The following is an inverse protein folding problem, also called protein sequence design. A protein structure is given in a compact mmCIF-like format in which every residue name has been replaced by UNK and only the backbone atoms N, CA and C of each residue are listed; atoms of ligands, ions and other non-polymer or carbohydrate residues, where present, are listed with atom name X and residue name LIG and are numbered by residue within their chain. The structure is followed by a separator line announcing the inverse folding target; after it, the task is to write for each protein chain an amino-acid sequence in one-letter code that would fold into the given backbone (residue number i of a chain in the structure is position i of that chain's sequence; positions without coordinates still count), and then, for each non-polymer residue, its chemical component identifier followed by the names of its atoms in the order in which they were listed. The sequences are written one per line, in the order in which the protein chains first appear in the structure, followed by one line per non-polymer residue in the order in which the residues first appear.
data_IF_552279930226
#
_entry.id   IF_552279930226
#
_cell.length_a   1.000
_cell.length_b   1.000
_cell.length_c   1.000
_cell.angle_alpha   90.00
_cell.angle_beta   90.00
_cell.angle_gamma   90.00
#
_symmetry.space_group_name_H-M   'P 1'
#
loop_
_entity.id
_entity.type
_entity.pdbx_description
1 polymer ?
#
# COMPACT_ATOMS: atom_id res chain seq x y z
N UNK A 1 -0.25 -13.64 18.54
CA UNK A 1 -1.31 -12.73 19.14
C UNK A 1 -0.52 -11.81 17.79
N UNK A 2 -1.75 -11.61 17.40
CA UNK A 2 -2.48 -10.37 15.99
C UNK A 2 -3.49 -9.74 16.22
N UNK A 3 -3.61 -8.39 16.74
CA UNK A 3 -5.05 -7.57 17.08
C UNK A 3 -5.15 -6.71 16.02
N UNK A 4 -5.35 -6.62 14.56
CA UNK A 4 -5.84 -6.21 14.04
C UNK A 4 -6.87 -7.07 13.21
N UNK A 5 -8.19 -6.98 13.16
CA UNK A 5 -9.10 -7.76 12.71
C UNK A 5 -8.64 -8.73 11.20
N UNK A 6 -9.08 -9.80 11.06
CA UNK A 6 -8.84 -10.54 9.97
C UNK A 6 -9.43 -9.83 8.50
N UNK A 7 -8.58 -9.77 7.72
CA UNK A 7 -9.34 -9.82 6.30
C UNK A 7 -10.90 -9.97 5.89
N UNK A 8 -11.54 -9.39 5.85
CA UNK A 8 -13.30 -9.80 5.65
C UNK A 8 -13.45 -10.06 4.32
N UNK A 9 -13.65 -10.91 3.83
CA UNK A 9 -14.59 -11.14 2.42
C UNK A 9 -15.45 -10.16 2.31
N UNK A 10 -15.77 -9.36 1.28
CA UNK A 10 -17.14 -8.55 0.97
C UNK A 10 -17.14 -7.43 1.30
N UNK A 11 -15.67 -7.19 2.29
CA UNK A 11 -16.21 -5.68 2.61
C UNK A 11 -15.38 -5.05 1.71
N UNK A 12 -15.47 -3.73 1.36
CA UNK A 12 -14.60 -2.50 1.01
C UNK A 12 -14.06 -1.64 2.02
N UNK A 13 -12.68 -1.60 1.17
CA UNK A 13 -11.24 -1.11 2.27
C UNK A 13 -10.94 0.14 1.09
N UNK A 14 -10.96 1.43 1.83
CA UNK A 14 -10.08 2.73 1.51
C UNK A 14 -8.55 2.09 1.24
N UNK A 15 -7.91 2.14 0.47
CA UNK A 15 -6.79 2.18 -0.21
C UNK A 15 -5.77 2.81 -1.26
N UNK A 16 -4.40 3.45 -0.58
CA UNK A 16 -3.68 4.29 -1.21
C UNK A 16 -2.63 3.75 -2.10
N UNK A 17 -2.30 3.72 -2.99
CA UNK A 17 -1.59 3.69 -4.06
C UNK A 17 -0.66 4.81 -5.04
N UNK A 18 0.11 4.36 -5.34
CA UNK A 18 0.81 5.05 -6.70
C UNK A 18 -0.29 4.96 -8.19
N UNK A 19 -0.32 5.98 -9.12
CA UNK A 19 -1.16 5.80 -9.83
C UNK A 19 -0.66 4.91 -10.86
N UNK A 20 0.37 4.35 -11.28
CA UNK A 20 1.03 3.15 -11.86
C UNK A 20 0.22 2.55 -11.65
N UNK A 21 0.35 1.88 -10.41
CA UNK A 21 -0.50 0.46 -10.04
C UNK A 21 -1.97 0.33 -10.16
N UNK A 22 -2.41 1.45 -9.73
CA UNK A 22 -3.96 2.07 -10.27
C UNK A 22 -4.66 1.75 -11.35
N UNK A 23 -3.25 2.21 -12.55
CA UNK A 23 -3.73 1.55 -13.66
C UNK A 23 -3.65 0.42 -13.87
N UNK A 24 -2.65 -0.74 -13.28
CA UNK A 24 -2.59 -2.25 -13.72
C UNK A 24 -1.12 -2.54 -13.94
N UNK A 25 -0.86 -1.61 -13.37
CA UNK A 25 0.88 -2.09 -13.88
C UNK A 25 1.58 -3.20 -13.07
N UNK A 26 2.85 -3.47 -13.34
CA UNK A 26 3.15 -4.96 -13.23
C UNK A 26 2.27 -6.05 -12.53
N UNK A 27 0.90 -5.95 -13.64
CA UNK A 27 0.04 -7.41 -13.81
C UNK A 27 -0.90 -7.05 -13.05
N UNK A 28 -1.22 -5.67 -11.99
CA UNK A 28 -2.41 -5.77 -10.66
C UNK A 28 -3.60 -4.95 -11.56
N UNK A 29 -4.12 -5.64 -12.68
CA UNK A 29 -5.20 -5.18 -13.24
C UNK A 29 -6.69 -5.19 -12.26
N UNK A 30 -6.81 -6.02 -11.40
CA UNK A 30 -7.65 -5.58 -10.23
C UNK A 30 -7.62 -4.48 -9.89
N UNK A 31 -6.83 -3.53 -9.61
CA UNK A 31 -7.05 -2.01 -9.56
C UNK A 31 -7.48 -1.57 -10.65
N UNK A 32 -7.16 -1.38 -11.96
CA UNK A 32 -7.94 -0.84 -12.82
C UNK A 32 -8.90 -1.01 -13.47
N UNK A 33 -9.37 -2.79 -12.81
CA UNK A 33 -10.99 -2.98 -13.43
C UNK A 33 -12.20 -3.00 -12.41
N UNK A 34 -11.25 -3.46 -10.62
CA UNK A 34 -11.93 -3.68 -10.00
C UNK A 34 -12.22 -2.50 -8.65
N UNK A 35 -11.55 -1.28 -8.64
CA UNK A 35 -11.58 -0.54 -8.13
C UNK A 35 -11.92 1.08 -8.39
N UNK A 36 -12.36 1.44 -7.75
CA UNK A 36 -12.95 2.99 -7.57
C UNK A 36 -11.80 3.95 -7.29
N UNK A 37 -11.41 4.94 -7.98
CA UNK A 37 -10.55 5.51 -7.15
C UNK A 37 -11.45 7.34 -7.45
N UNK A 38 -11.36 7.07 -6.31
CA UNK A 38 -11.95 7.97 -5.30
C UNK A 38 -11.39 9.83 -5.50
N UNK A 39 -10.02 9.25 -5.25
CA UNK A 39 -8.99 10.79 -4.96
C UNK A 39 -7.74 10.04 -5.81
N UNK A 40 -7.21 11.13 -6.85
CA UNK A 40 -5.83 11.31 -7.14
C UNK A 40 -5.60 12.29 -6.43
N UNK A 41 -4.33 12.15 -5.88
CA UNK A 41 -3.47 13.08 -5.10
C UNK A 41 -2.39 14.02 -6.89
N UNK A 42 -2.56 15.11 -6.44
CA UNK A 42 -1.83 16.19 -7.67
C UNK A 42 -0.28 15.88 -7.12
N UNK A 43 0.21 15.80 -6.10
CA UNK A 43 1.66 16.06 -5.66
C UNK A 43 2.26 14.59 -5.67
N UNK A 44 3.63 14.17 -6.52
CA UNK A 44 4.23 12.96 -6.65
C UNK A 44 5.04 12.66 -5.52
N UNK A 45 4.98 11.18 -5.39
CA UNK A 45 5.38 10.58 -4.84
C UNK A 45 6.77 10.58 -3.92
N UNK A 46 7.73 10.98 -4.99
CA UNK A 46 9.27 11.92 -4.47
C UNK A 46 8.98 12.63 -3.18
N UNK A 47 8.11 14.06 -3.30
CA UNK A 47 7.16 14.84 -2.25
C UNK A 47 6.87 14.71 -1.32
N UNK A 48 5.53 13.58 -1.48
CA UNK A 48 5.20 13.32 -0.63
C UNK A 48 5.80 12.36 0.48
N UNK A 49 7.06 11.83 -0.29
CA UNK A 49 7.96 10.59 0.78
C UNK A 49 9.16 12.07 1.44
N UNK A 50 9.56 12.75 0.69
CA UNK A 50 10.45 13.89 1.35
C UNK A 50 9.85 14.79 2.39
N UNK A 51 8.28 15.04 2.38
CA UNK A 51 7.45 15.69 3.68
C UNK A 51 7.71 14.86 5.11
N UNK A 52 7.47 13.33 4.58
CA UNK A 52 7.43 12.12 4.88
C UNK A 52 8.59 11.91 5.91
N UNK A 53 9.59 12.40 5.44
CA UNK A 53 10.97 11.66 6.04
C UNK A 53 11.24 13.29 7.05
N UNK A 54 11.08 14.14 6.54
CA UNK A 54 11.43 15.13 7.40
C UNK A 54 10.51 15.61 8.63
N UNK A 55 9.21 15.31 8.64
CA UNK A 55 8.00 15.04 9.83
C UNK A 55 8.93 14.21 10.20
N UNK A 56 9.36 13.24 10.42
CA UNK A 56 9.57 11.89 11.30
C UNK A 56 11.38 11.48 11.59
N UNK A 57 11.86 12.87 11.23
CA UNK A 57 13.39 12.75 11.74
C UNK A 57 13.34 12.56 13.22
N UNK A 58 14.46 11.78 13.34
CA UNK A 58 15.56 11.23 12.85
C UNK A 58 14.58 10.04 12.52
N UNK A 59 15.07 9.17 11.31
CA UNK A 59 14.18 7.87 11.45
C UNK A 59 15.05 6.54 11.88
N UNK A 60 13.82 5.76 12.48
CA UNK A 60 13.97 5.10 13.03
C UNK A 60 13.69 3.20 12.21
N UNK A 61 14.26 3.03 11.41
CA UNK A 61 13.39 1.67 10.78
C UNK A 61 14.06 -0.01 11.80
N UNK A 62 12.85 -0.53 11.56
CA UNK A 62 12.58 -1.66 12.10
C UNK A 62 11.83 -2.52 11.39
N UNK A 63 12.59 -4.06 11.77
CA UNK A 63 11.36 -5.16 11.18
C UNK A 63 9.94 -5.29 11.96
N UNK A 64 9.01 -4.69 11.63
CA UNK A 64 7.61 -4.55 12.39
C UNK A 64 6.71 -5.87 11.87
N UNK A 65 7.37 -7.08 10.93
CA UNK A 65 6.58 -8.17 10.61
C UNK A 65 5.66 -7.81 10.20
N UNK A 66 5.60 -6.94 8.79
CA UNK A 66 4.41 -6.65 8.14
C UNK A 66 4.11 -8.09 6.75
N UNK A 67 4.93 -8.32 6.46
CA UNK A 67 5.30 -9.57 5.73
C UNK A 67 5.85 -10.74 6.20
N UNK A 68 5.35 -12.04 5.68
CA UNK A 68 6.38 -13.05 6.28
C UNK A 68 5.97 -13.78 4.99
N UNK A 69 7.43 -14.32 4.18
CA UNK A 69 7.70 -15.06 2.98
C UNK A 69 7.83 -16.56 3.01
N UNK A 70 6.98 -16.63 3.47
CA UNK A 70 6.90 -18.45 3.04
C UNK A 70 7.50 -19.03 1.92
N UNK A 71 8.00 -19.66 1.92
CA UNK A 71 8.47 -20.81 1.20
C UNK A 71 7.33 -21.87 0.84
N UNK A 72 6.80 -21.54 -0.08
CA UNK A 72 5.98 -22.91 -0.65
C UNK A 72 6.87 -23.84 -1.66
N UNK A 73 6.55 -25.01 -1.47
CA UNK A 73 7.57 -26.25 -1.87
C UNK A 73 6.59 -26.18 -3.21
N UNK A 74 7.09 -26.30 -4.28
CA UNK A 74 6.82 -26.32 -5.80
C UNK A 74 6.46 -28.18 -5.71
#
# INVERSE_FOLDING_TARGET
GLTAGDLRLGRTYSVVTTLFVADGGDGFAMFKDGAKKEHIYDEIDLNIVAKYLEKTSPIYPGEEGRIVISKVKG
#
